data_IF_002687849407
#
_entry.id   IF_002687849407
#
_cell.length_a   1.000
_cell.length_b   1.000
_cell.length_c   1.000
_cell.angle_alpha   90.00
_cell.angle_beta   90.00
_cell.angle_gamma   90.00
#
_symmetry.space_group_name_H-M   'P 1'
#
loop_
_entity.id
_entity.type
_entity.pdbx_description
1 polymer ?
#
# COMPACT_ATOMS: atom_id res chain seq x y z
N UNK A 1 -16.70 -6.41 12.22
CA UNK A 1 -16.92 -5.51 11.35
C UNK A 1 -15.90 -4.89 9.98
N UNK A 2 -16.33 -4.79 9.07
CA UNK A 2 -14.72 -5.01 8.40
C UNK A 2 -14.48 -3.42 8.15
N UNK A 3 -15.21 -2.38 8.06
CA UNK A 3 -15.29 -1.14 7.92
C UNK A 3 -14.34 -1.06 9.12
N UNK A 4 -14.31 -1.11 10.37
CA UNK A 4 -13.30 -0.58 11.26
C UNK A 4 -12.10 -1.04 11.10
N UNK A 5 -11.61 -2.23 10.25
CA UNK A 5 -10.26 -3.04 10.05
C UNK A 5 -9.36 -1.77 8.92
N UNK A 6 -10.49 -1.74 8.06
CA UNK A 6 -9.86 -0.84 6.73
C UNK A 6 -9.57 0.83 7.59
N UNK A 7 -9.89 1.24 8.23
CA UNK A 7 -9.85 2.41 9.09
C UNK A 7 -8.32 2.07 9.70
N UNK A 8 -8.44 1.04 10.72
CA UNK A 8 -7.27 0.81 10.89
C UNK A 8 -5.66 0.47 10.35
N UNK A 9 -5.84 0.16 9.45
CA UNK A 9 -4.91 0.16 8.07
C UNK A 9 -4.79 1.29 7.50
N UNK A 10 -5.36 2.26 7.47
CA UNK A 10 -4.90 3.49 6.82
C UNK A 10 -4.55 4.66 8.27
N UNK A 11 -5.08 4.33 9.21
CA UNK A 11 -4.48 4.88 10.27
C UNK A 11 -3.30 4.26 10.90
N UNK A 12 -2.75 3.16 10.94
CA UNK A 12 -1.65 2.12 10.73
C UNK A 12 -0.45 2.76 9.89
N UNK A 13 -0.86 3.36 8.54
CA UNK A 13 0.15 3.84 7.37
C UNK A 13 0.47 5.12 8.08
N UNK A 14 -0.51 6.20 8.13
CA UNK A 14 -0.65 7.69 8.81
C UNK A 14 0.24 7.50 9.88
N UNK A 15 0.20 6.76 10.46
CA UNK A 15 1.69 7.08 12.33
C UNK A 15 3.07 6.14 11.29
N UNK A 16 2.97 5.69 10.63
CA UNK A 16 4.11 5.48 10.34
C UNK A 16 5.19 6.78 10.08
N UNK A 17 6.48 6.59 10.80
CA UNK A 17 7.43 7.57 10.53
C UNK A 17 7.67 7.94 9.25
N UNK A 18 7.67 9.26 8.30
CA UNK A 18 8.23 9.80 7.47
C UNK A 18 9.18 8.92 6.81
N UNK A 19 10.13 8.10 7.17
CA UNK A 19 11.29 7.92 6.69
C UNK A 19 10.83 6.42 5.93
N UNK A 20 9.87 5.80 6.77
CA UNK A 20 8.94 4.62 6.71
C UNK A 20 8.12 4.75 5.38
N UNK A 21 7.45 6.04 4.91
CA UNK A 21 6.77 6.07 4.11
C UNK A 21 7.30 7.24 2.89
N UNK A 22 8.74 6.93 2.51
CA UNK A 22 9.88 7.94 1.37
C UNK A 22 8.95 7.68 0.64
N UNK A 23 8.74 6.12 -0.30
CA UNK A 23 7.57 5.75 -1.18
C UNK A 23 7.00 5.13 -1.30
N UNK A 24 5.73 5.47 -1.88
CA UNK A 24 4.49 4.39 -1.52
C UNK A 24 3.56 4.24 -2.88
N UNK A 25 3.33 3.48 -2.90
CA UNK A 25 2.69 2.69 -4.15
C UNK A 25 1.44 2.87 -4.14
N UNK A 26 0.13 3.37 -4.97
CA UNK A 26 -1.12 3.27 -4.26
C UNK A 26 -2.15 2.34 -5.68
N UNK A 27 -2.51 1.57 -5.88
CA UNK A 27 -3.26 0.88 -6.44
C UNK A 27 -4.91 0.96 -6.17
N UNK A 28 -5.42 1.34 -7.22
CA UNK A 28 -7.16 1.37 -6.78
C UNK A 28 -7.50 0.26 -7.09
N UNK A 29 -7.02 -0.74 -7.95
CA UNK A 29 -7.46 -2.20 -8.30
C UNK A 29 -6.76 -2.43 -8.97
N UNK A 30 -6.58 -4.11 -9.25
CA UNK A 30 -6.01 -5.19 -9.58
C UNK A 30 -5.37 -4.99 -11.41
N UNK A 31 -5.84 -4.36 -12.14
CA UNK A 31 -5.65 -4.09 -13.61
C UNK A 31 -4.28 -3.08 -13.00
N UNK A 32 -4.24 -2.38 -12.38
CA UNK A 32 -3.01 -1.95 -12.07
C UNK A 32 -1.65 -2.49 -12.06
N UNK A 33 -1.55 -4.09 -11.53
CA UNK A 33 -0.97 -4.72 -10.82
C UNK A 33 0.16 -4.94 -11.57
N UNK A 34 -0.16 -5.39 -13.13
CA UNK A 34 0.99 -5.81 -14.23
C UNK A 34 1.82 -4.53 -14.51
N UNK A 35 1.90 -3.63 -14.02
CA UNK A 35 2.03 -2.07 -14.70
C UNK A 35 3.03 -1.74 -13.17
N UNK A 36 2.72 -2.24 -12.22
CA UNK A 36 3.43 -1.91 -11.17
C UNK A 36 4.37 -2.71 -10.01
N UNK A 37 4.03 -3.79 -10.94
CA UNK A 37 5.22 -5.60 -10.28
C UNK A 37 6.37 -5.15 -10.98
N UNK A 38 6.86 -5.10 -11.82
CA UNK A 38 8.04 -4.83 -12.14
C UNK A 38 8.61 -3.86 -11.19
N UNK A 39 8.42 -2.91 -11.17
CA UNK A 39 8.72 -1.91 -10.97
C UNK A 39 9.36 -1.82 -9.08
N UNK A 40 7.74 -2.18 -8.66
CA UNK A 40 8.28 -2.89 -7.08
C UNK A 40 9.19 -3.85 -7.00
N UNK A 41 9.03 -5.09 -7.21
CA UNK A 41 10.30 -5.98 -7.78
C UNK A 41 11.86 -5.08 -7.68
N UNK A 42 11.86 -4.53 -9.15
CA UNK A 42 13.23 -3.96 -8.95
C UNK A 42 13.54 -3.24 -8.36
N UNK A 43 12.58 -2.21 -7.39
CA UNK A 43 13.28 -1.37 -6.14
C UNK A 43 13.49 -2.25 -4.79
N UNK A 44 12.71 -3.38 -4.30
CA UNK A 44 12.76 -3.97 -3.29
C UNK A 44 14.52 -4.72 -3.72
N UNK A 45 14.63 -5.03 -4.76
CA UNK A 45 15.94 -6.15 -5.02
C UNK A 45 17.25 -5.31 -5.32
N UNK A 46 16.57 -3.99 -5.76
CA UNK A 46 18.09 -2.97 -5.86
C UNK A 46 18.10 -1.85 -4.85
N UNK A 47 17.27 -1.79 -4.09
CA UNK A 47 17.79 -0.86 -2.37
C UNK A 47 17.25 -1.12 -1.15
N UNK A 48 17.30 -0.51 -0.25
CA UNK A 48 17.51 -0.65 1.36
C UNK A 48 16.45 0.01 1.25
N UNK A 49 15.04 0.50 0.60
CA UNK A 49 14.53 1.77 0.66
C UNK A 49 13.22 0.93 1.00
N UNK A 50 12.40 1.86 2.30
CA UNK A 50 10.92 0.88 2.90
C UNK A 50 9.88 1.83 2.07
N UNK A 51 9.14 0.64 1.71
CA UNK A 51 8.18 0.85 0.30
C UNK A 51 7.13 0.67 1.00
N UNK A 52 6.17 0.98 1.05
CA UNK A 52 4.20 0.63 1.07
C UNK A 52 3.83 0.47 -0.50
N UNK A 53 2.96 -0.48 0.41
CA UNK A 53 2.16 -0.80 -1.14
C UNK A 53 0.46 -0.76 -0.39
N UNK A 54 -0.13 0.38 -0.82
CA UNK A 54 -1.76 0.01 -0.69
C UNK A 54 -2.57 0.04 -1.62
N UNK A 55 -3.73 -0.50 -0.99
CA UNK A 55 -4.77 -1.14 -2.22
C UNK A 55 -6.12 -1.00 -1.50
N UNK A 56 -7.07 -0.79 -2.57
CA UNK A 56 -8.37 -0.80 -2.13
C UNK A 56 -8.94 -2.28 -2.40
N UNK A 57 -8.43 -2.84 -3.03
CA UNK A 57 -8.56 -4.53 -3.69
C UNK A 57 -7.96 -5.55 -2.90
N UNK A 58 -8.81 -6.56 -2.43
CA UNK A 58 -9.04 -7.50 -1.69
C UNK A 58 -8.60 -8.20 -2.32
N UNK A 59 -8.47 -8.73 -4.28
CA UNK A 59 -7.58 -9.44 -4.90
C UNK A 59 -6.79 -9.33 -5.23
N UNK A 60 -5.84 -8.00 -5.14
CA UNK A 60 -4.82 -7.11 -5.64
C UNK A 60 -3.43 -8.42 -5.09
N UNK A 61 -2.23 -8.87 -6.42
CA UNK A 61 -1.40 -9.49 -5.94
C UNK A 61 -0.38 -9.10 -5.23
N UNK A 62 -0.11 -7.69 -5.23
CA UNK A 62 0.36 -6.74 -4.18
C UNK A 62 0.31 -7.09 -3.06
N UNK A 63 -0.73 -7.14 -2.22
CA UNK A 63 -1.20 -7.58 -1.10
C UNK A 63 0.05 -9.13 -0.17
N UNK A 64 0.19 -9.74 -1.75
CA UNK A 64 0.55 -11.28 -1.59
C UNK A 64 2.08 -11.30 -1.31
N UNK A 65 2.98 -10.30 -1.46
CA UNK A 65 4.13 -9.65 -1.66
C UNK A 65 4.70 -9.93 -0.52
N UNK A 66 5.87 -10.56 0.34
CA UNK A 66 6.33 -10.69 1.10
C UNK A 66 7.79 -10.10 1.20
N UNK A 67 8.24 -9.40 1.83
CA UNK A 67 10.28 -8.69 1.83
C UNK A 67 9.92 -7.49 2.73
N UNK A 68 11.65 -7.41 3.65
CA UNK A 68 11.64 -7.03 4.75
C UNK A 68 11.49 -5.57 4.66
N UNK A 69 11.23 -4.78 3.56
CA UNK A 69 11.20 -3.83 2.94
C UNK A 69 10.17 -3.10 2.73
N UNK A 70 8.78 -4.25 2.62
CA UNK A 70 7.36 -4.06 1.99
C UNK A 70 6.70 -4.00 3.31
N UNK A 71 6.26 -2.93 3.25
CA UNK A 71 4.95 -3.12 3.95
C UNK A 71 3.45 -2.47 3.26
N UNK A 72 2.35 -3.71 3.03
CA UNK A 72 1.23 -3.72 2.01
C UNK A 72 0.14 -3.39 3.49
N UNK A 73 -0.92 -2.87 3.02
CA UNK A 73 -2.27 -1.95 3.79
C UNK A 73 -3.29 -2.19 2.71
N UNK A 74 -4.11 -2.92 3.13
CA UNK A 74 -5.64 -2.97 2.08
C UNK A 74 -6.71 -1.83 2.99
N UNK A 75 -7.11 -1.21 2.04
CA UNK A 75 -7.93 0.27 2.52
C UNK A 75 -8.97 0.04 2.14
N UNK A 76 -10.23 0.50 2.41
CA UNK A 76 -11.46 0.68 1.27
C UNK A 76 -11.51 1.54 0.39
N UNK A 77 -12.22 1.46 -0.72
CA UNK A 77 -12.67 2.19 -1.01
C UNK A 77 -13.45 3.49 -0.43
N UNK A 78 -14.14 4.68 -1.53
CA UNK A 78 -15.00 5.97 -1.08
C UNK A 78 -14.07 6.66 0.18
N UNK A 79 -14.94 7.27 1.15
CA UNK A 79 -14.47 8.00 2.15
C UNK A 79 -12.59 7.86 2.64
N UNK A 80 -12.45 5.96 2.92
CA UNK A 80 -10.36 5.65 3.37
C UNK A 80 -9.97 6.60 2.64
N UNK A 81 -10.27 6.22 1.23
CA UNK A 81 -9.62 6.38 0.00
C UNK A 81 -9.26 8.44 -0.02
N UNK A 82 -10.47 8.66 -0.11
CA UNK A 82 -10.31 10.50 -0.43
C UNK A 82 -9.33 10.88 0.96
N UNK A 83 -9.57 10.50 2.61
CA UNK A 83 -9.03 10.88 3.50
C UNK A 83 -7.68 10.52 3.49
N UNK A 84 -7.09 9.74 2.73
CA UNK A 84 -5.79 9.19 2.26
C UNK A 84 -5.23 10.00 1.25
N UNK A 85 -5.71 10.75 0.20
CA UNK A 85 -5.05 11.73 -0.62
C UNK A 85 -5.31 13.06 0.12
N UNK A 86 -6.39 13.29 0.68
CA UNK A 86 -6.26 14.66 1.74
C UNK A 86 -4.96 15.11 2.69
N UNK A 87 -4.75 14.04 3.29
CA UNK A 87 -3.44 13.98 4.33
C UNK A 87 -2.60 13.21 3.93
#
# INVERSE_FOLDING_TARGET
MQFIRHIQAVMRYMGLPAAQRRLTFYCEGINYWPHLEGLLKQILATSDTPVCYITSDAKDPGLSNQHKNLQTFKINEGFIRNYLFEN
#
